data_IF_420481145530
#
_entry.id   IF_420481145530
#
_cell.length_a   1.000
_cell.length_b   1.000
_cell.length_c   1.000
_cell.angle_alpha   90.00
_cell.angle_beta   90.00
_cell.angle_gamma   90.00
#
_symmetry.space_group_name_H-M   'P 1'
#
loop_
_entity.id
_entity.type
_entity.pdbx_description
1 polymer ?
#
# COMPACT_ATOMS: atom_id res chain seq x y z
N UNK A 1 21.83 -12.31 -0.02
CA UNK A 1 21.86 -13.04 -1.52
C UNK A 1 19.71 -12.34 -1.37
N UNK A 2 19.45 -11.91 -2.30
CA UNK A 2 18.16 -11.59 -2.95
C UNK A 2 17.34 -12.61 -3.29
N UNK A 3 16.53 -13.29 -2.87
CA UNK A 3 16.20 -14.45 -4.02
C UNK A 3 14.75 -13.65 -4.81
N UNK A 4 15.37 -13.50 -6.23
CA UNK A 4 14.58 -13.12 -7.43
C UNK A 4 13.98 -14.43 -7.78
N UNK A 5 12.50 -14.56 -7.40
CA UNK A 5 11.35 -15.33 -7.77
C UNK A 5 10.82 -14.12 -8.69
N UNK A 6 10.24 -14.36 -10.18
CA UNK A 6 9.95 -13.56 -10.29
C UNK A 6 8.94 -11.66 -10.08
N UNK A 7 10.19 -11.24 -10.44
CA UNK A 7 9.77 -10.00 -10.65
C UNK A 7 9.68 -9.15 -8.90
N UNK A 8 9.47 -10.21 -7.76
CA UNK A 8 9.12 -9.64 -6.60
C UNK A 8 10.46 -9.84 -5.84
N UNK A 9 11.06 -8.87 -5.38
CA UNK A 9 11.82 -8.47 -5.01
C UNK A 9 11.41 -8.60 -3.37
N UNK A 10 12.46 -9.88 -2.51
CA UNK A 10 12.50 -10.06 -1.09
C UNK A 10 13.92 -8.74 -0.43
N UNK A 11 13.10 -8.03 0.36
CA UNK A 11 14.37 -7.19 1.16
C UNK A 11 15.04 -7.85 1.83
N UNK A 12 16.88 -8.01 1.23
CA UNK A 12 17.43 -9.30 1.50
C UNK A 12 18.45 -8.92 3.07
N UNK A 13 17.63 -7.64 3.40
CA UNK A 13 18.28 -7.42 4.92
C UNK A 13 17.41 -7.20 6.17
N UNK A 14 16.45 -7.03 6.04
CA UNK A 14 14.86 -6.46 6.89
C UNK A 14 13.89 -8.04 6.86
N UNK A 15 13.43 -7.95 5.37
CA UNK A 15 12.89 -9.26 5.15
C UNK A 15 12.70 -10.80 6.27
N UNK A 16 11.63 -10.95 7.09
CA UNK A 16 11.84 -12.14 7.84
C UNK A 16 10.70 -13.16 7.22
N UNK A 17 11.00 -14.14 6.89
CA UNK A 17 9.93 -15.46 5.96
C UNK A 17 9.02 -15.55 7.03
N UNK A 18 9.00 -15.60 8.35
CA UNK A 18 8.39 -15.94 9.53
C UNK A 18 7.40 -14.86 9.80
N UNK A 19 7.47 -13.95 9.01
CA UNK A 19 6.46 -12.77 9.03
C UNK A 19 5.02 -13.07 8.12
N UNK A 20 5.76 -13.55 6.74
CA UNK A 20 4.65 -13.76 6.16
C UNK A 20 3.83 -15.26 6.64
N UNK A 21 4.22 -15.72 7.52
CA UNK A 21 2.85 -16.74 7.87
C UNK A 21 2.47 -16.37 9.26
N UNK A 22 2.24 -15.28 9.91
CA UNK A 22 2.06 -14.36 10.94
C UNK A 22 0.28 -14.31 10.10
N UNK A 23 -0.69 -14.64 11.53
CA UNK A 23 -2.27 -13.74 11.15
C UNK A 23 -2.23 -12.77 11.17
N UNK A 24 -2.54 -11.93 9.91
CA UNK A 24 -2.99 -10.48 9.71
C UNK A 24 -3.85 -9.67 10.57
N UNK A 25 -3.68 -8.91 11.06
CA UNK A 25 -4.84 -8.04 12.01
C UNK A 25 -5.62 -6.80 11.58
N UNK A 26 -4.51 -6.65 10.31
CA UNK A 26 -5.21 -5.36 9.84
C UNK A 26 -4.34 -5.12 8.38
N UNK A 27 -5.45 -4.47 7.26
CA UNK A 27 -4.69 -4.52 5.83
C UNK A 27 -4.76 -2.86 6.35
N UNK A 28 -3.75 -1.89 5.89
CA UNK A 28 -3.40 -0.78 6.02
C UNK A 28 -2.93 -0.31 4.23
N UNK A 29 -4.03 1.01 3.62
CA UNK A 29 -3.08 1.48 2.70
C UNK A 29 -2.57 2.71 3.24
N UNK A 30 -1.35 2.97 3.09
CA UNK A 30 -0.70 4.12 3.50
C UNK A 30 0.05 4.90 2.23
N UNK A 31 -0.17 6.56 1.85
CA UNK A 31 0.11 7.10 1.26
C UNK A 31 1.42 8.23 2.06
N UNK A 32 2.56 8.18 1.49
CA UNK A 32 3.77 8.79 2.07
C UNK A 32 4.09 9.52 0.51
N UNK A 33 4.33 11.06 1.31
CA UNK A 33 4.79 12.03 0.78
C UNK A 33 5.63 11.60 -0.22
N UNK A 34 5.91 11.98 -1.46
CA UNK A 34 7.05 12.15 -2.45
C UNK A 34 8.04 12.79 -1.93
N UNK A 35 7.67 14.10 -1.69
CA UNK A 35 8.32 14.78 -1.39
C UNK A 35 8.15 15.06 -0.15
N UNK A 36 8.59 15.25 1.14
CA UNK A 36 8.04 15.84 2.38
C UNK A 36 8.17 16.93 3.02
N UNK A 37 8.90 17.66 1.99
CA UNK A 37 8.73 19.43 2.47
C UNK A 37 7.43 20.45 1.78
N UNK A 38 6.62 19.51 0.41
CA UNK A 38 5.94 19.97 0.11
C UNK A 38 4.63 19.85 0.32
N UNK A 39 3.52 20.36 1.04
CA UNK A 39 2.43 20.16 1.41
C UNK A 39 1.29 18.73 0.34
N UNK A 40 1.32 19.72 -0.97
CA UNK A 40 0.55 19.04 -2.00
C UNK A 40 1.36 18.16 -2.99
N UNK A 41 2.51 17.67 -2.17
CA UNK A 41 3.34 16.29 -2.70
C UNK A 41 2.36 15.43 -2.78
N UNK A 42 2.07 14.73 -4.61
CA UNK A 42 1.53 13.70 -4.17
C UNK A 42 2.02 12.73 -3.71
N UNK A 43 0.98 11.37 -2.99
CA UNK A 43 1.17 10.44 -2.53
C UNK A 43 1.92 9.23 -2.61
N UNK A 44 3.10 8.81 -2.64
CA UNK A 44 3.17 6.83 -2.91
C UNK A 44 2.53 5.98 -2.18
N UNK A 45 1.71 5.42 -3.02
CA UNK A 45 1.00 4.36 -2.03
C UNK A 45 1.09 3.10 -1.94
N UNK A 46 1.18 2.32 -1.00
CA UNK A 46 1.74 0.85 -0.31
C UNK A 46 0.57 -0.05 0.95
N UNK A 47 0.99 -0.71 0.62
CA UNK A 47 -0.10 -1.99 1.08
C UNK A 47 0.65 -2.37 3.19
N UNK A 48 0.52 -2.18 4.49
CA UNK A 48 1.31 -2.90 4.90
C UNK A 48 0.00 -3.87 5.22
N UNK A 49 0.30 -5.56 5.65
CA UNK A 49 -0.25 -6.23 6.62
C UNK A 49 -0.04 -6.00 8.18
N UNK A 50 -0.62 -5.42 8.47
CA UNK A 50 -0.14 -5.57 10.30
C UNK A 50 -0.31 -6.88 10.81
N UNK A 51 0.30 -7.00 11.71
CA UNK A 51 0.98 -8.19 12.40
C UNK A 51 0.38 -8.10 13.93
N UNK A 52 1.11 -9.05 14.79
CA UNK A 52 0.58 -8.54 15.88
C UNK A 52 2.57 -8.17 16.59
N UNK A 53 2.44 -7.62 17.90
CA UNK A 53 3.58 -7.12 17.99
C UNK A 53 4.38 -5.99 17.82
N UNK A 54 3.26 -4.83 16.97
CA UNK A 54 4.17 -3.60 16.38
C UNK A 54 4.96 -4.14 14.85
N UNK A 55 4.48 -5.53 13.94
CA UNK A 55 5.02 -5.85 13.08
C UNK A 55 4.03 -5.51 12.14
N UNK A 56 4.33 -5.53 10.49
CA UNK A 56 4.02 -5.89 9.46
C UNK A 56 5.22 -6.19 8.31
N UNK A 57 3.69 -7.00 7.54
CA UNK A 57 4.77 -7.30 6.11
C UNK A 57 4.51 -5.90 5.17
N UNK A 58 5.17 -5.61 4.34
CA UNK A 58 5.12 -4.17 3.66
C UNK A 58 4.94 -4.71 2.17
N UNK A 59 3.97 -4.82 1.33
CA UNK A 59 4.06 -4.91 0.11
C UNK A 59 3.98 -3.44 -0.91
N UNK A 60 5.20 -3.43 -1.23
CA UNK A 60 5.10 -1.79 -1.78
C UNK A 60 5.73 -1.80 -3.49
N UNK A 61 4.47 -1.68 -4.27
CA UNK A 61 5.39 -1.53 -5.81
C UNK A 61 5.78 -0.49 -6.45
N UNK A 62 7.23 -0.51 -6.69
CA UNK A 62 7.87 0.93 -6.93
C UNK A 62 8.33 1.08 -8.63
N UNK A 63 8.39 1.76 -9.47
CA UNK A 63 9.02 1.71 -10.68
C UNK A 63 10.41 1.29 -10.19
N UNK A 64 11.13 1.26 -11.65
CA UNK A 64 12.65 1.61 -12.01
C UNK A 64 13.17 -0.55 -11.96
N UNK A 65 11.92 -1.35 -11.96
CA UNK A 65 12.46 -2.53 -12.45
C UNK A 65 12.59 -2.23 -13.99
N UNK A 66 13.25 -2.91 -14.78
CA UNK A 66 13.65 -3.33 -16.35
C UNK A 66 14.29 -2.15 -16.71
N UNK A 67 14.45 -2.12 -18.05
CA UNK A 67 15.15 -1.24 -19.03
C UNK A 67 14.83 -0.21 -19.55
N UNK A 68 13.02 0.08 -19.08
CA UNK A 68 12.18 1.26 -19.46
C UNK A 68 12.45 2.27 -18.61
N UNK A 69 12.96 1.57 -17.08
CA UNK A 69 12.53 2.48 -15.54
C UNK A 69 11.30 2.66 -15.63
N UNK A 70 10.14 1.91 -15.95
CA UNK A 70 8.78 1.90 -15.97
C UNK A 70 8.01 0.98 -15.63
N UNK A 71 8.99 -0.47 -15.71
CA UNK A 71 8.43 -1.47 -15.11
C UNK A 71 8.29 -1.90 -13.77
N UNK A 72 7.33 -2.10 -12.86
CA UNK A 72 7.23 -1.98 -11.28
C UNK A 72 8.15 -3.32 -11.21
N UNK A 73 8.22 -3.30 -9.94
CA UNK A 73 9.21 -4.16 -9.01
C UNK A 73 8.27 -4.15 -7.59
N UNK A 74 7.82 -5.74 -7.34
CA UNK A 74 6.74 -5.66 -5.98
C UNK A 74 7.91 -6.21 -5.10
N UNK A 75 8.04 -4.90 -4.15
CA UNK A 75 8.98 -5.44 -2.85
C UNK A 75 8.06 -6.02 -1.62
N UNK A 76 8.75 -6.99 -1.23
CA UNK A 76 8.28 -7.73 -0.04
C UNK A 76 9.33 -7.01 1.27
N UNK A 77 8.43 -6.56 2.32
CA UNK A 77 9.62 -6.51 3.33
C UNK A 77 8.84 -6.62 5.01
N UNK A 78 9.53 -6.89 5.73
CA UNK A 78 9.37 -6.69 7.22
C UNK A 78 9.57 -6.11 7.91
N UNK A 79 8.63 -4.79 8.45
CA UNK A 79 8.48 -3.67 8.85
C UNK A 79 7.70 -3.47 9.96
N UNK A 80 8.87 -2.32 10.99
CA UNK A 80 7.62 -2.76 11.88
C UNK A 80 6.27 -1.11 11.20
N UNK A 81 5.16 -1.96 11.81
CA UNK A 81 4.18 -1.18 11.97
C UNK A 81 4.30 0.14 12.08
N UNK A 82 3.63 1.42 11.07
CA UNK A 82 4.17 3.04 11.47
C UNK A 82 2.82 3.03 13.04
N UNK A 83 3.88 3.26 13.50
CA UNK A 83 2.61 3.65 14.77
C UNK A 83 2.10 4.26 14.41
N UNK A 84 1.07 4.09 15.56
CA UNK A 84 -0.40 5.04 15.26
C UNK A 84 -0.09 6.49 15.92
N UNK A 85 0.53 6.53 16.93
CA UNK A 85 1.09 7.86 17.58
C UNK A 85 1.81 8.46 16.41
N UNK A 86 1.90 7.79 15.37
CA UNK A 86 2.06 9.09 13.68
C UNK A 86 0.48 9.50 12.93
N UNK A 87 -0.37 8.83 13.65
CA UNK A 87 -1.97 8.96 13.24
C UNK A 87 -2.83 9.32 13.91
N UNK A 88 -2.89 9.46 15.52
CA UNK A 88 -3.22 9.99 16.14
C UNK A 88 -3.73 11.26 16.79
N UNK A 89 -2.45 12.12 15.60
CA UNK A 89 -3.13 13.79 15.68
C UNK A 89 -4.33 14.00 14.81
N UNK A 90 -5.52 12.86 14.87
CA UNK A 90 -6.91 13.34 14.80
C UNK A 90 -7.33 14.78 16.01
N UNK A 91 -6.47 14.85 16.62
CA UNK A 91 -7.35 15.98 17.61
C UNK A 91 -6.91 17.34 16.78
N UNK A 92 -8.07 17.82 16.99
CA UNK A 92 -8.56 18.82 15.60
C UNK A 92 -8.30 20.27 16.57
N UNK A 93 -7.11 20.61 16.89
CA UNK A 93 -7.21 21.94 17.66
C UNK A 93 -5.56 22.10 18.03
N UNK A 94 -4.13 22.20 17.38
CA UNK A 94 -2.97 22.70 17.13
C UNK A 94 -2.78 23.63 16.07
N UNK A 95 -2.62 24.95 15.82
CA UNK A 95 -2.29 25.63 15.44
C UNK A 95 -0.96 25.52 15.58
N UNK A 96 -0.16 24.99 14.38
CA UNK A 96 1.71 25.12 14.50
C UNK A 96 1.76 23.74 14.49
N UNK A 97 2.72 23.48 13.44
CA UNK A 97 4.00 22.89 13.45
C UNK A 97 3.46 21.26 13.31
N UNK A 98 3.97 20.69 12.04
CA UNK A 98 4.58 19.44 11.65
C UNK A 98 3.69 17.90 12.05
N UNK A 99 2.58 18.23 12.18
CA UNK A 99 1.51 17.08 12.01
C UNK A 99 2.14 15.85 11.09
N UNK A 100 2.33 14.55 10.62
CA UNK A 100 2.40 13.28 10.36
C UNK A 100 1.70 13.86 9.09
N UNK A 101 2.93 13.72 8.16
CA UNK A 101 2.29 14.08 6.34
C UNK A 101 1.89 12.01 5.55
N UNK A 102 1.90 11.14 6.31
CA UNK A 102 1.32 10.52 5.83
C UNK A 102 -0.09 10.32 6.12
N UNK A 103 -0.59 9.19 5.44
CA UNK A 103 -2.37 8.71 5.56
C UNK A 103 -1.84 7.96 5.06
N UNK A 104 -2.95 7.10 6.21
CA UNK A 104 -3.58 5.73 6.87
C UNK A 104 -5.13 5.79 6.61
N UNK A 105 -5.54 4.34 5.58
CA UNK A 105 -6.76 3.96 5.43
C UNK A 105 -6.65 2.76 5.90
N UNK A 106 -7.33 2.29 7.17
CA UNK A 106 -7.52 1.22 7.66
C UNK A 106 -8.51 0.24 7.08
N UNK A 107 -8.41 -1.30 7.44
CA UNK A 107 -9.37 -2.11 6.71
C UNK A 107 -9.30 -3.35 7.63
N UNK A 108 -10.10 -3.69 8.43
CA UNK A 108 -10.35 -4.65 9.36
C UNK A 108 -10.51 -6.14 8.15
N UNK A 109 -9.73 -6.75 8.61
CA UNK A 109 -9.85 -8.30 7.71
C UNK A 109 -10.93 -9.03 7.76
N UNK A 110 -11.89 -9.97 6.61
CA UNK A 110 -13.08 -10.82 7.32
C UNK A 110 -12.73 -11.87 8.29
N UNK A 111 -14.21 -11.58 9.06
CA UNK A 111 -14.46 -12.12 10.68
C UNK A 111 -13.93 -13.51 10.68
N UNK A 112 -14.44 -14.12 9.42
CA UNK A 112 -14.32 -16.02 9.17
C UNK A 112 -13.26 -16.40 8.96
N UNK A 113 -12.32 -16.23 8.75
CA UNK A 113 -10.81 -17.04 8.62
C UNK A 113 -9.79 -16.17 8.81
N UNK A 114 -8.72 -16.30 9.43
CA UNK A 114 -7.53 -16.25 10.04
C UNK A 114 -6.19 -16.52 8.54
N UNK A 115 -6.10 -15.18 7.91
CA UNK A 115 -5.27 -15.00 6.81
C UNK A 115 -4.06 -14.72 6.94
N UNK A 116 -3.11 -14.87 6.31
CA UNK A 116 -1.37 -14.62 6.23
C UNK A 116 -0.73 -14.08 5.54
N UNK A 117 0.14 -13.28 5.41
CA UNK A 117 1.03 -12.37 3.91
C UNK A 117 1.48 -13.44 3.25
N UNK A 118 1.46 -14.50 3.50
CA UNK A 118 1.22 -15.76 2.26
C UNK A 118 0.30 -15.51 1.70
N UNK A 119 -0.35 -15.83 2.23
CA UNK A 119 -1.89 -16.23 0.99
C UNK A 119 -2.16 -14.76 0.55
N UNK A 120 -1.88 -13.54 0.94
CA UNK A 120 -1.82 -12.67 -0.09
C UNK A 120 -1.06 -12.70 -1.09
N UNK A 121 0.26 -12.53 -0.66
CA UNK A 121 1.10 -12.73 -2.08
C UNK A 121 0.96 -13.58 -3.24
N UNK A 122 0.55 -14.58 -2.70
CA UNK A 122 0.09 -15.57 -3.63
C UNK A 122 -0.87 -15.22 -4.55
N UNK A 123 -2.14 -14.76 -3.87
CA UNK A 123 -3.37 -14.09 -4.70
C UNK A 123 -2.80 -13.00 -5.72
N UNK A 124 -1.85 -12.14 -5.17
CA UNK A 124 -0.95 -10.86 -5.88
C UNK A 124 -0.56 -11.68 -7.10
N UNK A 125 0.14 -12.59 -7.17
CA UNK A 125 1.01 -13.47 -7.90
C UNK A 125 -0.08 -14.24 -9.07
N UNK A 126 -1.01 -14.73 -8.27
CA UNK A 126 -1.99 -15.73 -9.38
C UNK A 126 -2.88 -14.73 -10.27
N UNK A 127 -2.87 -13.20 -9.62
CA UNK A 127 -3.87 -12.25 -10.29
C UNK A 127 -2.73 -11.57 -11.41
N UNK A 128 -1.32 -11.87 -10.98
CA UNK A 128 -0.66 -10.85 -12.06
C UNK A 128 -0.17 -9.49 -11.47
N UNK A 129 -0.25 -9.25 -10.18
CA UNK A 129 0.21 -7.68 -9.80
C UNK A 129 1.27 -7.99 -9.27
N UNK A 130 2.22 -8.51 -9.58
CA UNK A 130 3.38 -8.20 -9.72
C UNK A 130 4.13 -7.76 -10.85
N UNK A 131 3.29 -8.19 -12.39
CA UNK A 131 3.54 -7.89 -13.72
C UNK A 131 2.58 -6.47 -13.90
N UNK A 132 3.62 -5.03 -13.52
CA UNK A 132 2.71 -3.92 -13.76
C UNK A 132 3.99 -3.07 -14.06
N UNK A 133 3.23 -1.92 -15.38
CA UNK A 133 3.44 -1.12 -15.96
C UNK A 133 3.44 0.24 -15.39
N UNK A 134 4.05 1.03 -14.94
CA UNK A 134 3.55 2.71 -14.70
C UNK A 134 3.46 3.33 -15.95
N UNK A 135 2.79 4.55 -15.74
CA UNK A 135 2.83 5.69 -17.00
C UNK A 135 3.89 6.06 -17.29
N UNK A 136 3.82 7.44 -18.14
CA UNK A 136 5.30 7.55 -18.60
C UNK A 136 5.83 8.55 -17.73
N UNK A 137 5.19 9.33 -16.74
CA UNK A 137 5.38 9.78 -15.39
C UNK A 137 5.72 9.31 -14.21
N UNK A 138 6.03 7.60 -14.13
CA UNK A 138 6.07 6.67 -12.84
C UNK A 138 4.93 7.04 -11.79
N UNK A 139 3.68 7.41 -12.62
CA UNK A 139 2.58 7.67 -11.83
C UNK A 139 1.71 6.05 -12.06
N UNK A 140 0.81 5.60 -10.87
CA UNK A 140 0.63 4.59 -10.69
C UNK A 140 0.05 3.60 -9.44
N UNK A 141 0.67 3.88 -8.90
CA UNK A 141 0.96 3.38 -7.19
C UNK A 141 0.08 3.11 -6.43
N UNK A 142 -1.31 4.29 -6.80
CA UNK A 142 -2.46 4.17 -5.67
C UNK A 142 -3.78 3.31 -6.91
N UNK A 143 -3.49 3.36 -8.05
CA UNK A 143 -3.93 2.38 -9.10
C UNK A 143 -4.07 0.95 -8.88
N UNK A 144 -2.63 0.91 -8.81
CA UNK A 144 -2.22 -0.84 -8.01
C UNK A 144 -2.94 -0.93 -7.19
N UNK A 145 -2.66 -0.17 -6.27
CA UNK A 145 -3.10 -0.40 -4.49
C UNK A 145 -4.35 -0.95 -4.88
N UNK A 146 -5.34 0.10 -5.27
CA UNK A 146 -7.16 0.30 -5.77
C UNK A 146 -7.09 -1.22 -6.38
N UNK A 147 -6.54 -2.00 -7.43
CA UNK A 147 -6.44 -2.95 -7.98
C UNK A 147 -6.06 -4.18 -7.01
N UNK A 148 -5.36 -4.04 -6.36
CA UNK A 148 -5.20 -4.98 -5.18
C UNK A 148 -6.00 -5.11 -4.33
N UNK A 149 -6.87 -3.72 -3.91
CA UNK A 149 -7.64 -3.95 -2.60
C UNK A 149 -9.57 -4.55 -3.63
N UNK A 150 -9.75 -4.36 -4.44
CA UNK A 150 -10.68 -4.93 -5.23
C UNK A 150 -10.85 -6.12 -5.26
N UNK A 151 -9.11 -6.93 -5.63
CA UNK A 151 -9.24 -8.37 -5.20
C UNK A 151 -8.94 -9.43 -4.23
N UNK A 152 -8.61 -8.53 -3.02
CA UNK A 152 -8.53 -8.68 -1.71
C UNK A 152 -10.06 -8.95 -1.14
N UNK A 153 -10.93 -8.12 -1.53
CA UNK A 153 -12.65 -7.72 -1.21
C UNK A 153 -12.95 -8.88 -2.05
N UNK A 154 -12.91 -9.48 -3.71
CA UNK A 154 -12.99 -10.09 -4.60
C UNK A 154 -13.17 -11.73 -3.38
N UNK A 155 -11.68 -12.49 -3.22
CA UNK A 155 -11.24 -13.00 -2.42
C UNK A 155 -11.66 -12.79 -1.08
N UNK A 156 -12.13 -11.98 -0.53
CA UNK A 156 -12.82 -12.20 1.12
C UNK A 156 -11.65 -12.10 2.30
N UNK A 157 -10.81 -11.72 1.68
CA UNK A 157 -9.57 -11.51 2.15
C UNK A 157 -10.11 -10.31 3.42
N UNK A 158 -10.76 -9.44 2.51
CA UNK A 158 -11.27 -7.95 3.34
C UNK A 158 -12.89 -7.83 3.15
N UNK A 159 -14.05 -7.17 3.96
CA UNK A 159 -15.11 -7.21 4.10
C UNK A 159 -15.44 -6.34 1.93
N UNK A 160 -16.52 -7.15 2.06
CA UNK A 160 -17.00 -6.46 0.64
C UNK A 160 -17.61 -4.52 1.04
N UNK A 161 -16.92 -3.69 0.09
CA UNK A 161 -17.75 -2.28 0.34
C UNK A 161 -16.18 -1.61 0.32
N UNK A 162 -15.13 -2.64 0.81
CA UNK A 162 -13.95 -1.83 1.33
C UNK A 162 -13.43 -0.56 0.28
N UNK A 163 -13.33 -1.61 -0.71
CA UNK A 163 -12.90 -0.61 -2.39
C UNK A 163 -13.45 0.38 -2.39
N UNK A 164 -15.08 0.49 -2.38
CA UNK A 164 -15.67 2.11 -2.69
C UNK A 164 -15.83 2.70 -1.48
N UNK A 165 -15.15 2.43 -0.31
CA UNK A 165 -15.10 2.94 0.63
C UNK A 165 -13.19 3.83 0.92
N UNK A 166 -12.41 3.30 0.32
CA UNK A 166 -11.21 3.56 -0.03
C UNK A 166 -11.43 4.73 -1.50
N UNK A 167 -11.82 4.51 -2.40
CA UNK A 167 -12.20 5.49 -2.99
C UNK A 167 -12.91 6.59 -3.02
N UNK A 168 -13.75 6.54 -2.23
CA UNK A 168 -15.09 7.99 -1.10
C UNK A 168 -14.18 8.58 -0.27
N UNK A 169 -12.86 8.10 -0.02
CA UNK A 169 -11.78 8.30 0.98
C UNK A 169 -10.95 9.29 0.09
N UNK A 170 -10.90 8.92 -1.03
CA UNK A 170 -9.45 9.64 -1.90
C UNK A 170 -10.72 11.05 -2.88
N UNK A 171 -12.03 10.55 -2.85
CA UNK A 171 -12.56 11.91 -3.37
C UNK A 171 -12.72 12.80 -2.41
N UNK A 172 -13.03 12.39 -0.70
CA UNK A 172 -12.95 13.63 0.15
C UNK A 172 -11.73 14.21 0.36
N UNK A 173 -10.60 13.25 0.45
CA UNK A 173 -9.04 14.27 0.41
C UNK A 173 -8.70 15.16 -1.19
N UNK A 174 -9.60 14.67 -1.54
CA UNK A 174 -9.18 15.10 -3.01
C UNK A 174 -9.92 17.18 -3.11
N UNK A 175 -11.44 16.88 -2.58
CA UNK A 175 -11.86 17.85 -2.30
C UNK A 175 -10.39 18.91 -0.92
N UNK A 176 -10.17 18.45 -0.39
CA UNK A 176 -9.17 19.67 0.56
C UNK A 176 -8.38 19.74 0.20
N UNK A 177 -7.32 18.26 -0.85
CA UNK A 177 -5.83 18.75 -1.71
C UNK A 177 -5.85 18.24 -2.67
N UNK A 178 -6.36 18.87 -3.67
CA UNK A 178 -6.54 18.27 -5.43
C UNK A 178 -5.13 17.77 -5.88
N UNK A 179 -4.03 18.64 -5.43
CA UNK A 179 -2.81 18.52 -5.75
C UNK A 179 -1.60 16.95 -4.90
N UNK A 180 -2.18 16.87 -4.30
CA UNK A 180 -2.10 15.44 -3.47
C UNK A 180 -2.61 14.49 -3.33
N UNK A 181 -4.18 14.42 -3.61
CA UNK A 181 -4.51 13.65 -3.92
C UNK A 181 -5.57 13.47 -5.49
N UNK A 182 -4.55 13.49 -6.80
CA UNK A 182 -5.09 13.47 -8.09
C UNK A 182 -6.26 13.10 -8.63
N UNK A 183 -6.99 14.00 -9.27
CA UNK A 183 -8.47 12.75 -9.95
C UNK A 183 -8.20 13.38 -11.14
N UNK A 184 -8.63 12.28 -12.25
CA UNK A 184 -8.98 11.11 -12.35
C UNK A 184 -7.71 10.35 -11.70
N UNK A 185 -7.62 9.39 -11.27
CA UNK A 185 -6.62 8.22 -11.01
C UNK A 185 -5.62 8.22 -11.86
N UNK A 186 -4.40 8.23 -11.89
CA UNK A 186 -3.54 7.84 -12.85
C UNK A 186 -2.86 6.57 -12.96
N UNK A 187 -3.18 5.95 -13.98
CA UNK A 187 -3.33 4.23 -14.20
C UNK A 187 -2.18 3.84 -14.84
N UNK A 188 -1.42 2.69 -14.22
CA UNK A 188 -0.39 2.25 -15.36
C UNK A 188 -0.96 1.14 -15.99
N UNK A 189 -0.34 -0.25 -16.49
CA UNK A 189 -0.90 -1.19 -17.16
C UNK A 189 -0.40 -2.58 -16.60
N UNK A 190 -1.29 -3.20 -17.00
CA UNK A 190 -1.10 -5.14 -16.27
C UNK A 190 -0.51 -5.29 -17.06
N UNK A 191 0.38 -6.51 -17.53
CA UNK A 191 0.64 -7.54 -18.41
C UNK A 191 1.14 -9.07 -18.23
#
# INVERSE_FOLDING_TARGET
MSITMDRTIFHPRSFKLVDLNEAIRQFVLCGTPVDPSTESSILHWKIYLVLDGEKSVLFDLTPGGGADGMTGTLIVDSEPYPSRDSAASSDTSITGSSSSRTDYFPISPSKSVIFTGAQVLETLRDSRRDKYRYDSTGSGCRFWCTTVVGDLERASFIPQGSLAAFENYIVEKNEENPGRYPLPTRKGTFY
#
